data_IF_307968333590
#
_entry.id   IF_307968333590
#
_cell.length_a   1.000
_cell.length_b   1.000
_cell.length_c   1.000
_cell.angle_alpha   90.00
_cell.angle_beta   90.00
_cell.angle_gamma   90.00
#
_symmetry.space_group_name_H-M   'P 1'
#
loop_
_entity.id
_entity.type
_entity.pdbx_description
1 polymer ?
#
# COMPACT_ATOMS: atom_id res chain seq x y z
N UNK A 1 1.84 15.39 21.70
CA UNK A 1 1.19 15.54 20.55
C UNK A 1 -0.92 15.31 20.58
N UNK A 2 -1.22 16.67 20.51
CA UNK A 2 -2.42 16.08 21.09
C UNK A 2 -2.71 15.83 18.66
N UNK A 3 -3.30 15.00 18.52
CA UNK A 3 -3.79 14.60 17.28
C UNK A 3 -5.10 14.49 17.16
N UNK A 4 -5.56 15.63 16.40
CA UNK A 4 -6.88 16.21 16.43
C UNK A 4 -7.98 14.64 15.46
N UNK A 5 -8.59 13.89 15.74
CA UNK A 5 -9.46 12.93 14.38
C UNK A 5 -10.63 13.79 13.76
N UNK A 6 -10.40 14.32 12.65
CA UNK A 6 -11.28 14.36 11.95
C UNK A 6 -12.44 13.12 11.30
N UNK A 7 -13.33 12.39 11.64
CA UNK A 7 -13.90 11.52 10.91
C UNK A 7 -15.41 12.43 10.52
N UNK A 8 -14.49 11.99 9.09
CA UNK A 8 -15.87 12.15 7.86
C UNK A 8 -17.02 11.41 7.67
N UNK A 9 -17.84 11.61 8.36
CA UNK A 9 -19.14 10.37 8.10
C UNK A 9 -20.38 11.26 7.48
N UNK A 10 -20.06 10.45 5.90
CA UNK A 10 -21.42 10.76 5.17
C UNK A 10 -22.26 9.92 5.26
N UNK A 11 -23.35 10.16 6.40
CA UNK A 11 -24.34 9.93 6.92
C UNK A 11 -25.35 10.46 6.11
N UNK A 12 -26.53 10.65 5.28
CA UNK A 12 -27.54 11.71 4.90
C UNK A 12 -28.51 11.39 6.24
N UNK A 13 -28.50 12.13 7.10
CA UNK A 13 -29.46 12.18 7.76
C UNK A 13 -30.05 13.67 7.78
N UNK A 14 -31.46 14.29 7.89
CA UNK A 14 -31.57 15.75 8.18
C UNK A 14 -31.23 16.07 9.24
N UNK A 15 -30.55 17.45 9.27
CA UNK A 15 -30.52 18.67 10.23
C UNK A 15 -29.07 18.65 11.23
N UNK A 16 -27.81 18.69 10.88
CA UNK A 16 -26.93 19.58 11.58
C UNK A 16 -26.67 20.92 10.93
N UNK A 17 -26.35 21.68 11.67
CA UNK A 17 -25.72 23.25 10.78
C UNK A 17 -24.79 22.88 10.07
N UNK A 18 -24.91 23.77 8.96
CA UNK A 18 -24.42 23.89 7.72
C UNK A 18 -23.31 24.41 8.07
N UNK A 19 -21.63 22.94 7.69
CA UNK A 19 -20.35 23.69 7.50
C UNK A 19 -20.56 23.70 6.61
N UNK A 20 -20.51 25.48 5.91
CA UNK A 20 -19.76 26.20 4.99
C UNK A 20 -18.87 25.35 4.65
N UNK A 21 -18.75 24.40 3.84
CA UNK A 21 -17.24 24.88 2.88
C UNK A 21 -17.05 25.61 2.12
N UNK A 22 -15.87 26.02 2.77
CA UNK A 22 -15.09 27.10 1.85
C UNK A 22 -15.27 26.52 0.40
N UNK A 23 -15.78 27.77 -0.53
CA UNK A 23 -15.86 27.59 -1.80
C UNK A 23 -14.69 27.69 -2.07
N UNK A 24 -14.24 26.91 -2.89
CA UNK A 24 -12.61 26.63 -3.84
C UNK A 24 -12.68 27.95 -4.58
N UNK A 25 -11.86 28.73 -4.95
CA UNK A 25 -11.68 29.56 -5.74
C UNK A 25 -12.08 28.75 -7.17
N UNK A 26 -13.12 30.18 -8.21
CA UNK A 26 -13.67 29.63 -9.24
C UNK A 26 -12.13 29.09 -10.24
N UNK A 27 -10.71 29.24 -10.01
CA UNK A 27 -9.91 28.90 -10.95
C UNK A 27 -9.31 27.81 -10.79
N UNK A 28 -10.11 27.11 -9.31
CA UNK A 28 -8.99 25.81 -9.12
C UNK A 28 -9.91 24.34 -9.98
N UNK A 29 -11.04 24.58 -11.05
CA UNK A 29 -10.89 23.84 -11.74
C UNK A 29 -10.55 22.62 -12.46
N UNK A 30 -10.44 21.50 -11.60
CA UNK A 30 -9.67 20.71 -12.54
C UNK A 30 -10.06 19.74 -13.78
N UNK A 31 -8.87 20.01 -14.43
CA UNK A 31 -8.90 19.41 -16.13
C UNK A 31 -8.44 18.10 -16.34
N UNK A 32 -8.89 18.02 -17.03
CA UNK A 32 -8.57 16.42 -17.62
C UNK A 32 -7.58 16.76 -18.46
N UNK A 33 -6.14 15.98 -18.38
CA UNK A 33 -5.15 16.60 -19.52
C UNK A 33 -5.41 15.30 -20.34
N UNK A 34 -5.22 14.07 -19.61
CA UNK A 34 -5.01 13.26 -20.88
C UNK A 34 -5.21 12.07 -20.47
N UNK A 35 -5.91 11.13 -21.34
CA UNK A 35 -6.50 9.55 -21.05
C UNK A 35 -4.76 8.87 -21.43
N UNK A 36 -4.47 7.89 -20.51
CA UNK A 36 -3.31 6.92 -20.89
C UNK A 36 -4.54 5.38 -21.10
N UNK A 37 -4.11 4.81 -22.49
CA UNK A 37 -4.66 3.75 -22.88
C UNK A 37 -4.15 2.61 -23.35
N UNK A 38 -4.24 1.65 -23.97
CA UNK A 38 -3.41 0.22 -24.10
C UNK A 38 -3.19 -0.72 -22.82
N UNK A 39 -2.13 -1.39 -23.22
CA UNK A 39 -1.67 -2.52 -22.26
C UNK A 39 -1.58 -2.12 -21.17
N UNK A 40 -2.62 -1.87 -20.72
CA UNK A 40 -2.74 -1.38 -18.78
C UNK A 40 -4.06 -1.77 -18.29
N UNK A 41 -4.18 -2.26 -16.84
CA UNK A 41 -5.21 -2.31 -15.96
C UNK A 41 -4.94 -1.99 -14.41
N UNK A 42 -4.53 -0.71 -14.09
CA UNK A 42 -4.25 -1.00 -12.86
C UNK A 42 -5.50 -0.88 -11.69
N UNK A 43 -4.48 -1.70 -11.41
CA UNK A 43 -5.31 -1.68 -9.44
C UNK A 43 -5.00 -0.17 -8.58
N UNK A 44 -3.52 -0.15 -8.74
CA UNK A 44 -3.83 1.08 -8.24
C UNK A 44 -2.36 1.97 -9.15
N UNK A 45 -2.29 3.27 -8.85
CA UNK A 45 -1.31 4.43 -9.28
C UNK A 45 -0.53 4.78 -8.19
N UNK A 46 1.19 5.29 -8.69
CA UNK A 46 1.46 6.20 -7.36
C UNK A 46 2.25 7.29 -8.11
N UNK A 47 2.49 8.06 -7.61
CA UNK A 47 3.53 9.25 -8.04
C UNK A 47 4.87 9.32 -7.31
N UNK A 48 5.70 9.16 -7.83
CA UNK A 48 6.98 9.43 -7.17
C UNK A 48 7.07 10.76 -6.93
N UNK A 49 8.21 11.42 -5.97
CA UNK A 49 8.78 12.62 -5.82
C UNK A 49 9.64 13.05 -6.94
N UNK A 50 10.23 12.50 -8.10
CA UNK A 50 10.96 12.07 -8.67
C UNK A 50 10.42 12.41 -10.11
N UNK A 51 9.88 12.91 -10.75
CA UNK A 51 9.01 12.90 -11.88
C UNK A 51 8.51 12.00 -12.74
N UNK A 52 8.28 10.93 -11.96
CA UNK A 52 7.90 9.40 -11.75
C UNK A 52 6.23 8.97 -12.03
N UNK A 53 5.52 7.91 -12.75
CA UNK A 53 4.14 7.82 -12.26
C UNK A 53 3.93 6.06 -12.54
N UNK A 54 4.13 5.16 -11.59
CA UNK A 54 3.63 4.02 -11.80
C UNK A 54 2.19 3.27 -11.85
N UNK A 55 1.67 2.17 -12.52
CA UNK A 55 0.95 1.77 -12.57
C UNK A 55 0.67 0.51 -12.38
N UNK A 56 0.04 -0.33 -11.17
CA UNK A 56 0.30 -1.91 -10.71
C UNK A 56 -0.57 -2.31 -11.27
N UNK A 57 -0.84 -3.11 -12.52
CA UNK A 57 -1.89 -4.00 -13.50
C UNK A 57 -1.82 -5.49 -13.38
N UNK A 58 -2.38 -5.52 -11.76
CA UNK A 58 -2.85 -6.63 -11.31
C UNK A 58 -3.75 -7.62 -12.06
N UNK A 59 -4.80 -6.81 -12.68
CA UNK A 59 -5.79 -7.57 -13.58
C UNK A 59 -5.56 -7.54 -14.64
N UNK A 60 -5.44 -9.24 -15.50
CA UNK A 60 -5.50 -9.63 -16.64
C UNK A 60 -3.79 -9.05 -17.40
N UNK A 61 -2.95 -7.95 -16.95
CA UNK A 61 -1.82 -7.96 -17.19
C UNK A 61 -0.43 -8.03 -16.72
N UNK A 62 -0.88 -8.26 -15.40
CA UNK A 62 0.72 -8.60 -14.72
C UNK A 62 1.52 -8.24 -15.19
N UNK A 63 1.74 -7.00 -14.40
CA UNK A 63 3.05 -5.56 -15.17
C UNK A 63 3.06 -4.64 -14.03
N UNK A 64 4.31 -3.88 -13.88
CA UNK A 64 4.42 -3.10 -13.13
C UNK A 64 4.50 -1.18 -14.27
N UNK A 65 3.94 -0.32 -15.10
CA UNK A 65 3.62 0.13 -15.94
C UNK A 65 4.91 1.55 -15.14
N UNK A 66 5.99 2.13 -15.91
CA UNK A 66 6.23 3.38 -15.59
C UNK A 66 6.09 4.62 -16.61
N UNK A 67 5.72 5.58 -16.25
CA UNK A 67 5.69 6.69 -17.06
C UNK A 67 6.55 7.99 -16.43
N UNK A 68 6.59 8.84 -17.41
CA UNK A 68 7.15 9.96 -17.05
C UNK A 68 6.02 11.24 -16.92
N UNK A 69 5.75 11.31 -15.44
CA UNK A 69 4.84 12.47 -14.90
C UNK A 69 4.57 13.88 -15.50
N UNK A 70 5.56 14.21 -16.06
CA UNK A 70 5.70 15.54 -17.74
C UNK A 70 5.00 15.60 -18.37
N UNK A 71 5.32 14.22 -19.49
CA UNK A 71 5.10 14.34 -20.70
C UNK A 71 4.06 13.06 -20.79
N UNK A 72 3.82 12.25 -19.95
CA UNK A 72 2.61 10.93 -19.75
C UNK A 72 3.12 9.83 -20.81
N UNK A 73 4.45 9.78 -21.25
CA UNK A 73 5.24 8.86 -22.19
C UNK A 73 5.40 7.76 -21.21
N UNK A 74 5.11 6.43 -21.40
CA UNK A 74 5.71 4.97 -21.01
C UNK A 74 7.30 5.18 -21.36
N UNK A 75 8.10 5.31 -19.95
CA UNK A 75 9.37 4.61 -19.91
C UNK A 75 9.61 3.16 -19.82
N UNK A 76 8.70 2.29 -19.17
CA UNK A 76 9.01 0.83 -18.64
C UNK A 76 7.72 0.00 -18.82
N UNK A 77 7.70 -0.76 -19.05
CA UNK A 77 6.98 -1.78 -18.98
C UNK A 77 7.86 -3.10 -18.12
N UNK A 78 7.31 -3.39 -16.64
CA UNK A 78 8.35 -4.06 -15.85
C UNK A 78 7.50 -5.53 -16.12
N UNK A 79 8.04 -6.53 -16.54
CA UNK A 79 7.18 -8.12 -16.13
C UNK A 79 6.96 -8.29 -14.32
N UNK A 80 5.92 -8.72 -14.21
CA UNK A 80 6.27 -9.48 -12.50
C UNK A 80 6.78 -11.19 -12.62
N UNK A 81 7.55 -11.08 -13.81
CA UNK A 81 7.90 -12.79 -13.61
C UNK A 81 9.64 -12.20 -12.77
N UNK A 82 9.53 -13.15 -11.97
CA UNK A 82 10.95 -13.35 -11.65
C UNK A 82 11.76 -14.88 -11.86
N UNK A 83 12.65 -15.09 -11.37
CA UNK A 83 13.00 -16.25 -10.65
C UNK A 83 13.66 -15.53 -8.70
N UNK A 84 12.84 -16.30 -8.07
CA UNK A 84 12.81 -16.11 -6.68
C UNK A 84 14.25 -16.90 -5.89
N UNK A 85 14.55 -17.95 -6.65
CA UNK A 85 15.77 -18.49 -6.32
C UNK A 85 17.03 -17.39 -6.22
N UNK A 86 17.23 -16.88 -7.50
CA UNK A 86 18.33 -15.81 -7.98
C UNK A 86 18.16 -14.47 -6.68
N UNK A 87 16.75 -14.56 -6.39
CA UNK A 87 16.74 -13.57 -5.62
C UNK A 87 17.15 -14.01 -3.60
N UNK A 88 17.43 -14.82 -3.80
CA UNK A 88 17.90 -15.58 -2.14
C UNK A 88 16.64 -16.63 -1.55
N UNK A 89 15.87 -16.95 -3.01
CA UNK A 89 14.60 -17.94 -1.95
C UNK A 89 15.02 -19.45 -2.35
N UNK A 90 16.33 -19.89 -2.04
CA UNK A 90 16.59 -21.43 -2.82
C UNK A 90 15.27 -22.40 -2.60
N UNK A 91 14.50 -22.41 -1.82
CA UNK A 91 13.08 -23.41 -1.96
C UNK A 91 11.98 -23.20 -2.84
N UNK A 92 12.38 -22.14 -4.32
CA UNK A 92 11.24 -21.60 -5.08
C UNK A 92 12.67 -21.97 -6.17
N UNK A 93 11.89 -22.54 -7.32
CA UNK A 93 12.72 -22.95 -8.69
C UNK A 93 12.16 -22.54 -9.85
N UNK A 94 12.82 -22.06 -10.84
CA UNK A 94 12.09 -21.74 -12.12
C UNK A 94 11.71 -20.19 -12.12
N UNK A 95 10.45 -19.66 -12.94
CA UNK A 95 9.89 -18.56 -12.68
C UNK A 95 8.91 -18.57 -12.28
N UNK A 96 8.67 -17.34 -11.30
CA UNK A 96 7.33 -16.93 -10.69
C UNK A 96 6.51 -16.00 -11.40
N UNK A 97 5.76 -15.60 -11.13
CA UNK A 97 4.93 -14.59 -11.14
C UNK A 97 4.16 -13.79 -10.15
N UNK A 98 3.86 -12.39 -10.06
CA UNK A 98 3.06 -11.77 -9.06
C UNK A 98 1.79 -11.35 -9.68
N UNK A 99 1.11 -10.64 -8.99
CA UNK A 99 -0.08 -9.80 -9.40
C UNK A 99 0.03 -8.56 -8.66
N UNK A 100 0.89 -7.22 -9.48
CA UNK A 100 1.19 -6.45 -8.83
C UNK A 100 -0.02 -5.47 -8.52
N UNK A 101 -0.39 -4.93 -6.97
CA UNK A 101 -1.32 -4.80 -6.66
C UNK A 101 -1.50 -3.09 -6.25
N UNK A 102 -0.30 -2.94 -5.42
CA UNK A 102 -0.12 -1.03 -4.77
C UNK A 102 1.52 -1.12 -4.91
N UNK A 103 1.72 -0.04 -4.90
CA UNK A 103 3.20 0.34 -4.92
C UNK A 103 3.64 1.62 -4.14
N UNK A 104 5.16 2.25 -3.61
CA UNK A 104 5.56 2.84 -2.88
C UNK A 104 6.67 3.36 -3.28
N UNK A 105 6.94 4.77 -3.84
CA UNK A 105 8.35 5.21 -4.08
C UNK A 105 9.05 5.15 -2.38
N UNK A 106 10.27 4.74 -2.42
CA UNK A 106 10.82 5.53 -1.71
C UNK A 106 11.29 7.01 -1.86
N UNK A 107 11.56 7.62 -0.45
CA UNK A 107 11.92 9.07 -0.08
C UNK A 107 12.61 9.50 -1.07
N UNK A 108 14.02 8.93 -1.61
CA UNK A 108 14.82 9.21 -2.26
C UNK A 108 14.89 8.96 -3.58
N UNK A 109 14.07 8.22 -4.27
CA UNK A 109 13.49 8.17 -5.35
C UNK A 109 14.30 7.05 -6.16
N UNK A 110 15.18 5.75 -5.16
CA UNK A 110 15.96 4.98 -5.55
C UNK A 110 15.24 3.74 -6.06
N UNK A 111 13.91 3.73 -5.51
CA UNK A 111 13.47 2.20 -5.32
C UNK A 111 12.09 2.42 -5.19
N UNK A 112 11.39 1.46 -6.23
CA UNK A 112 9.83 1.38 -5.69
C UNK A 112 9.58 -0.11 -5.56
N UNK A 113 8.62 -0.20 -4.23
CA UNK A 113 8.22 -1.41 -3.71
C UNK A 113 7.16 -1.66 -4.34
N UNK A 114 6.81 -2.90 -4.57
CA UNK A 114 5.45 -3.20 -5.04
C UNK A 114 4.83 -4.32 -4.51
N UNK A 115 4.17 -4.44 -3.83
CA UNK A 115 3.06 -5.84 -3.39
C UNK A 115 2.61 -6.69 -4.63
N UNK A 116 2.59 -8.00 -4.28
CA UNK A 116 1.45 -8.87 -5.45
C UNK A 116 1.02 -9.48 -4.44
N UNK A 117 -0.41 -9.36 -4.86
CA UNK A 117 -1.52 -9.71 -3.77
C UNK A 117 -1.84 -11.35 -3.70
N UNK A 118 -0.99 -12.39 -4.78
CA UNK A 118 -0.56 -13.53 -4.81
C UNK A 118 0.20 -13.80 -5.73
N UNK A 119 1.22 -15.12 -5.85
CA UNK A 119 2.08 -15.75 -6.43
C UNK A 119 1.89 -16.62 -7.22
N UNK A 120 2.24 -16.66 -8.60
CA UNK A 120 1.90 -18.18 -9.15
C UNK A 120 3.52 -18.61 -9.58
N UNK A 121 3.27 -19.84 -9.95
CA UNK A 121 4.54 -20.96 -9.98
C UNK A 121 4.72 -21.60 -9.24
N UNK A 122 5.72 -22.79 -9.42
CA UNK A 122 6.12 -24.14 -8.44
C UNK A 122 6.05 -23.55 -7.01
N UNK A 123 5.08 -24.06 -6.13
CA UNK A 123 5.62 -23.73 -4.72
C UNK A 123 4.72 -22.75 -4.07
N UNK A 124 3.30 -22.29 -5.07
CA UNK A 124 2.35 -21.43 -4.82
C UNK A 124 1.21 -22.43 -5.30
N UNK A 125 0.56 -22.97 -4.41
CA UNK A 125 -1.00 -23.80 -4.61
C UNK A 125 -1.98 -23.20 -4.01
N UNK A 126 -1.90 -22.25 -3.26
CA UNK A 126 -3.46 -21.55 -2.84
C UNK A 126 -3.41 -20.26 -2.87
N UNK A 127 -3.93 -19.75 -3.88
CA UNK A 127 -4.33 -18.56 -4.07
C UNK A 127 -5.07 -18.05 -2.47
N UNK A 128 -4.68 -16.53 -2.13
CA UNK A 128 -5.43 -16.04 -1.94
C UNK A 128 -6.32 -14.91 -2.04
N UNK A 129 -7.19 -14.94 -1.84
CA UNK A 129 -8.13 -14.39 -2.24
C UNK A 129 -9.21 -13.15 -1.19
N UNK A 130 -9.64 -12.25 -2.06
CA UNK A 130 -10.18 -11.47 -0.48
C UNK A 130 -11.23 -11.85 0.58
N UNK A 131 -11.72 -13.04 0.10
CA UNK A 131 -12.27 -14.12 1.60
C UNK A 131 -11.12 -14.80 2.37
N UNK A 132 -11.08 -14.12 3.39
CA UNK A 132 -10.01 -14.82 4.33
C UNK A 132 -10.54 -15.94 4.64
N UNK A 133 -10.45 -17.01 4.87
CA UNK A 133 -10.37 -18.00 5.61
C UNK A 133 -9.79 -18.44 6.68
N UNK A 134 -9.17 -18.71 7.72
CA UNK A 134 -7.93 -19.10 8.10
C UNK A 134 -7.42 -20.72 7.79
N UNK A 135 -8.78 -21.70 7.60
CA UNK A 135 -9.23 -22.62 7.41
C UNK A 135 -8.57 -23.19 5.93
N UNK A 136 -8.16 -22.40 5.02
CA UNK A 136 -7.78 -22.50 3.38
C UNK A 136 -6.29 -22.39 3.45
N UNK A 137 -5.52 -21.52 4.26
CA UNK A 137 -3.97 -22.49 4.59
C UNK A 137 -3.25 -21.28 3.29
N UNK A 138 -3.79 -20.21 3.23
CA UNK A 138 -3.28 -19.43 1.64
C UNK A 138 -2.04 -18.76 1.74
N UNK A 139 -1.24 -19.51 0.23
CA UNK A 139 0.24 -19.44 0.03
C UNK A 139 0.51 -17.59 0.95
N UNK A 140 1.71 -17.52 1.07
CA UNK A 140 2.58 -16.17 1.44
C UNK A 140 2.64 -15.34 0.22
N UNK A 141 3.12 -13.95 0.26
CA UNK A 141 3.33 -13.26 -1.15
C UNK A 141 4.38 -12.62 -0.65
N UNK A 142 4.74 -12.09 -2.12
CA UNK A 142 5.99 -11.54 -2.16
C UNK A 142 6.06 -9.92 -2.17
N UNK A 143 6.57 -8.70 -1.39
CA UNK A 143 6.83 -7.63 -1.92
C UNK A 143 8.03 -7.35 -2.82
N UNK A 144 7.98 -7.29 -3.78
CA UNK A 144 8.75 -6.79 -4.98
C UNK A 144 9.33 -5.24 -4.66
N UNK A 145 10.87 -5.39 -5.03
CA UNK A 145 11.81 -4.20 -4.92
C UNK A 145 12.21 -3.74 -6.40
N UNK A 146 11.82 -2.64 -7.15
CA UNK A 146 11.95 -2.53 -8.67
C UNK A 146 13.34 -1.15 -7.97
N UNK A 147 14.79 -0.90 -8.83
CA UNK A 147 15.51 -0.54 -8.89
C UNK A 147 14.95 0.40 -10.03
N UNK A 148 15.27 2.19 -9.76
CA UNK A 148 14.45 3.10 -10.52
C UNK A 148 15.67 3.66 -11.63
N UNK A 149 16.78 3.30 -11.19
CA UNK A 149 17.62 3.35 -12.40
C UNK A 149 17.70 2.55 -13.65
N UNK A 150 17.14 1.63 -13.10
CA UNK A 150 17.14 -0.08 -13.98
C UNK A 150 15.59 -0.74 -14.76
N UNK A 151 15.10 0.12 -13.71
CA UNK A 151 13.79 -0.17 -13.56
C UNK A 151 13.55 -1.73 -13.96
N UNK A 152 13.82 -2.52 -13.26
CA UNK A 152 14.44 -4.12 -12.62
C UNK A 152 13.91 -4.25 -11.47
N UNK A 153 13.15 -5.62 -11.46
CA UNK A 153 13.04 -6.10 -9.78
C UNK A 153 14.46 -6.48 -9.45
N UNK A 154 15.00 -6.28 -8.36
CA UNK A 154 16.42 -6.59 -8.00
C UNK A 154 16.68 -7.28 -6.77
N UNK A 155 15.90 -7.30 -5.84
CA UNK A 155 14.72 -7.97 -4.45
C UNK A 155 13.45 -7.92 -4.26
N UNK A 156 12.99 -9.45 -3.65
CA UNK A 156 11.86 -9.35 -2.86
C UNK A 156 12.00 -10.01 -1.88
N UNK A 157 10.67 -9.48 -0.83
CA UNK A 157 10.61 -9.91 0.47
C UNK A 157 9.79 -10.56 0.77
N UNK A 158 9.63 -11.88 1.38
CA UNK A 158 8.77 -12.85 2.07
C UNK A 158 7.78 -11.69 3.10
N UNK A 159 6.16 -11.82 2.61
CA UNK A 159 5.73 -10.92 3.28
C UNK A 159 4.48 -11.70 4.07
N UNK A 160 3.38 -11.47 3.98
CA UNK A 160 1.61 -12.24 4.39
C UNK A 160 0.91 -12.60 3.32
N UNK A 161 0.05 -12.76 3.28
CA UNK A 161 -1.51 -13.38 3.16
C UNK A 161 -1.95 -12.46 2.13
N UNK A 162 -2.14 -12.18 1.15
CA UNK A 162 -2.64 -11.21 0.18
C UNK A 162 -2.38 -9.79 0.84
N UNK A 163 -0.95 -9.16 0.51
CA UNK A 163 -0.48 -8.33 0.87
C UNK A 163 -1.27 -7.20 -0.09
N UNK A 164 -1.69 -5.86 0.71
CA UNK A 164 -2.32 -4.57 0.26
C UNK A 164 -1.91 -3.76 0.33
N UNK A 165 -1.98 -2.58 0.90
CA UNK A 165 -0.62 -1.65 1.13
C UNK A 165 0.53 -1.97 1.28
N UNK A 166 1.19 -0.74 0.60
CA UNK A 166 2.44 -0.86 1.03
C UNK A 166 3.00 0.95 1.26
N UNK A 167 4.12 1.33 2.01
CA UNK A 167 4.36 2.35 2.56
C UNK A 167 5.65 2.24 2.69
N UNK A 168 7.01 3.03 2.36
CA UNK A 168 8.32 4.01 3.10
C UNK A 168 8.02 4.69 3.79
N UNK A 169 9.00 4.74 4.99
CA UNK A 169 8.68 5.70 5.89
C UNK A 169 10.03 6.77 5.43
N UNK A 170 9.55 8.16 5.69
CA UNK A 170 10.04 9.38 5.09
C UNK A 170 11.37 9.51 5.35
N UNK A 171 12.02 8.82 6.64
CA UNK A 171 13.45 8.90 7.08
C UNK A 171 14.07 7.56 5.91
N UNK A 172 13.75 6.55 4.95
CA UNK A 172 14.17 5.48 4.62
C UNK A 172 14.46 4.30 5.37
N UNK A 173 13.86 4.31 6.52
CA UNK A 173 14.40 3.04 7.15
C UNK A 173 13.58 1.88 7.07
N UNK A 174 12.39 2.23 6.65
CA UNK A 174 11.16 0.82 6.98
C UNK A 174 10.34 0.81 5.83
N UNK A 175 10.13 -0.09 5.05
CA UNK A 175 8.61 -0.62 4.38
C UNK A 175 7.75 -0.97 5.04
N UNK A 176 6.70 -1.06 5.23
CA UNK A 176 5.67 -1.68 5.75
C UNK A 176 4.43 -2.02 4.79
N UNK A 177 3.71 -3.26 5.19
CA UNK A 177 3.06 -3.67 4.39
C UNK A 177 2.11 -4.60 5.33
N UNK A 178 0.83 -4.26 4.85
CA UNK A 178 -0.28 -4.56 5.21
C UNK A 178 -0.47 -6.00 4.62
N UNK A 179 -1.05 -7.06 5.23
CA UNK A 179 -1.69 -8.06 4.83
C UNK A 179 -2.79 -8.76 5.23
N UNK A 180 -3.48 -8.73 4.64
CA UNK A 180 -4.97 -8.59 4.52
C UNK A 180 -5.58 -9.91 5.06
N UNK A 181 -5.33 -11.17 4.38
CA UNK A 181 -5.80 -12.49 5.16
C UNK A 181 -4.67 -12.97 6.04
N UNK A 182 -3.52 -12.69 6.33
CA UNK A 182 -2.65 -12.74 7.71
C UNK A 182 -2.91 -12.27 8.70
N UNK A 183 -3.88 -10.96 8.43
CA UNK A 183 -4.36 -10.00 9.82
C UNK A 183 -3.12 -9.69 10.38
N UNK A 184 -1.85 -9.18 9.55
CA UNK A 184 -0.72 -8.89 10.07
C UNK A 184 0.00 -7.63 9.33
N UNK A 185 0.89 -7.05 9.54
CA UNK A 185 1.88 -5.80 9.21
C UNK A 185 3.20 -6.69 9.09
N UNK A 186 4.00 -6.94 8.02
CA UNK A 186 5.10 -6.86 7.94
C UNK A 186 6.01 -5.62 7.62
N UNK A 187 7.06 -5.41 8.62
CA UNK A 187 8.09 -4.36 8.70
C UNK A 187 9.60 -4.95 8.12
N UNK A 188 9.84 -4.48 6.79
CA UNK A 188 11.00 -4.37 6.19
C UNK A 188 12.00 -3.60 6.99
N UNK A 189 13.11 -4.08 6.67
CA UNK A 189 14.77 -3.19 7.12
C UNK A 189 15.25 -2.95 6.14
N UNK A 190 15.06 -1.25 5.44
CA UNK A 190 15.87 -0.83 4.25
C UNK A 190 17.32 -1.42 4.40
N UNK A 191 17.60 -1.17 5.70
CA UNK A 191 19.25 -1.05 5.30
C UNK A 191 19.80 -2.87 5.63
N UNK A 192 18.92 -3.83 6.32
CA UNK A 192 19.36 -5.12 6.57
C UNK A 192 18.22 -6.08 5.39
N UNK A 193 17.64 -5.07 4.57
CA UNK A 193 17.41 -6.12 3.25
C UNK A 193 16.29 -7.16 3.94
N UNK A 194 15.77 -6.90 4.31
CA UNK A 194 15.30 -8.61 5.11
C UNK A 194 13.68 -7.88 5.91
N UNK A 195 12.80 -8.85 5.70
CA UNK A 195 11.72 -8.64 7.33
C UNK A 195 11.79 -8.39 8.43
N UNK A 196 11.65 -7.72 9.03
CA UNK A 196 12.52 -7.82 10.40
C UNK A 196 11.36 -8.02 12.25
N UNK A 197 9.92 -7.44 11.42
CA UNK A 197 9.26 -7.95 12.47
C UNK A 197 7.92 -8.09 11.41
N UNK A 198 7.14 -8.97 12.26
CA UNK A 198 5.29 -9.21 11.53
C UNK A 198 4.68 -9.06 13.20
N UNK A 199 3.74 -7.51 12.73
CA UNK A 199 3.16 -7.06 14.04
C UNK A 199 1.60 -7.54 13.48
N UNK A 200 0.60 -8.45 14.32
CA UNK A 200 -0.57 -8.49 14.54
C UNK A 200 -1.52 -7.16 14.51
N UNK A 201 -2.43 -7.15 13.77
CA UNK A 201 -3.37 -6.00 13.03
C UNK A 201 -4.58 -6.84 13.62
N UNK A 202 -4.79 -7.46 13.44
CA UNK A 202 -5.93 -7.77 13.20
C UNK A 202 -6.88 -8.34 11.95
N UNK A 203 -8.44 -8.38 11.97
CA UNK A 203 -8.92 -8.89 10.52
C UNK A 203 -8.70 -7.54 9.50
N UNK A 204 -8.00 -7.94 8.43
CA UNK A 204 -8.10 -6.96 7.10
C UNK A 204 -7.64 -5.69 7.28
N UNK A 205 -6.15 -5.93 7.33
CA UNK A 205 -5.11 -4.26 7.39
C UNK A 205 -5.33 -4.22 6.13
N UNK A 206 -5.22 -2.39 6.20
CA UNK A 206 -5.85 -1.86 4.55
C UNK A 206 -4.86 -0.80 4.83
N UNK A 207 -5.22 0.34 5.26
CA UNK A 207 -4.92 1.69 4.83
C UNK A 207 -3.78 1.80 5.52
N UNK A 208 -2.26 2.25 5.21
CA UNK A 208 -1.30 2.74 5.96
C UNK A 208 -0.83 4.42 5.87
N UNK A 209 -0.44 5.23 6.75
CA UNK A 209 0.02 6.19 6.58
C UNK A 209 1.22 6.60 7.49
N UNK A 210 2.34 7.15 7.66
CA UNK A 210 3.54 7.23 8.53
C UNK A 210 3.55 8.89 8.98
N UNK A 211 3.96 9.23 9.74
CA UNK A 211 4.27 10.76 9.99
C UNK A 211 5.33 11.42 9.03
N UNK A 212 5.49 12.86 9.28
CA UNK A 212 6.74 12.84 8.24
C UNK A 212 8.06 13.13 9.13
N UNK A 213 7.84 12.88 10.42
CA UNK A 213 8.94 12.71 11.11
C UNK A 213 9.16 11.53 11.30
N UNK A 214 8.65 10.47 10.55
CA UNK A 214 9.03 9.23 10.63
C UNK A 214 8.89 7.94 12.04
N UNK A 215 8.18 8.83 13.12
CA UNK A 215 8.01 8.37 14.20
C UNK A 215 6.71 7.44 14.80
N UNK A 216 5.80 7.41 14.00
CA UNK A 216 4.17 6.78 14.35
C UNK A 216 3.93 6.06 12.39
N UNK A 217 3.60 5.22 12.58
CA UNK A 217 2.76 4.61 11.61
C UNK A 217 1.29 4.34 12.05
N UNK A 218 0.18 4.96 11.04
CA UNK A 218 -0.69 4.34 11.80
C UNK A 218 -1.98 3.42 10.51
N UNK A 219 -2.15 2.38 11.01
CA UNK A 219 -2.55 0.91 10.09
C UNK A 219 -4.07 0.93 10.54
N UNK A 220 -5.03 1.12 9.46
CA UNK A 220 -6.46 0.64 9.47
C UNK A 220 -6.79 -1.05 9.85
N UNK A 221 -7.74 -1.26 10.97
CA UNK A 221 -8.46 -2.50 10.68
C UNK A 221 -9.09 -2.29 10.11
N UNK A 222 -9.35 -2.60 9.07
CA UNK A 222 -10.91 -2.44 8.38
C UNK A 222 -11.74 -3.50 8.83
N UNK A 223 -11.27 -5.12 9.58
CA UNK A 223 -12.52 -5.82 10.61
C UNK A 223 -12.52 -5.41 11.23
N UNK A 224 -12.33 -4.40 11.56
CA UNK A 224 -12.71 -3.91 13.11
C UNK A 224 -13.47 -2.46 13.10
N UNK A 225 -12.84 -1.53 13.76
CA UNK A 225 -13.50 0.02 14.67
C UNK A 225 -11.93 0.26 15.05
N UNK A 226 -10.49 0.11 14.58
CA UNK A 226 -10.10 0.58 15.29
C UNK A 226 -8.83 1.17 14.12
N UNK A 227 -7.80 2.17 14.52
CA UNK A 227 -6.56 2.33 13.35
C UNK A 227 -5.69 2.05 14.42
N UNK A 228 -4.53 1.15 14.59
CA UNK A 228 -3.10 1.37 15.26
C UNK A 228 -2.43 2.18 15.40
N UNK A 229 -1.94 2.78 16.02
CA UNK A 229 -0.92 3.77 16.02
C UNK A 229 0.38 2.99 16.81
N UNK A 230 1.32 2.84 16.04
CA UNK A 230 2.48 1.93 15.98
C UNK A 230 3.76 2.94 15.96
N UNK A 231 4.82 3.10 17.06
CA UNK A 231 5.60 4.08 17.05
C UNK A 231 7.07 3.24 16.76
N UNK A 232 7.18 3.52 15.14
CA UNK A 232 8.52 3.01 14.88
C UNK A 232 9.34 3.10 15.59
N UNK A 233 10.33 1.36 15.51
CA UNK A 233 11.58 1.20 15.72
C UNK A 233 11.42 0.58 17.58
N UNK A 234 10.39 0.98 18.50
CA UNK A 234 10.11 0.54 19.52
C UNK A 234 9.12 -1.07 19.28
N UNK A 235 8.03 -0.32 18.44
CA UNK A 235 7.03 -0.99 17.70
C UNK A 235 5.75 -0.98 19.10
N UNK A 236 5.99 -0.12 20.00
CA UNK A 236 4.72 0.18 20.87
C UNK A 236 3.47 0.46 20.33
N UNK A 237 2.77 0.19 20.78
CA UNK A 237 1.16 -0.57 19.84
C UNK A 237 0.16 0.74 20.69
N UNK A 238 -0.96 1.95 20.62
CA UNK A 238 -2.04 2.21 20.84
C UNK A 238 -2.96 2.10 19.90
N UNK A 239 -4.30 2.14 19.99
CA UNK A 239 -5.38 1.90 19.87
C UNK A 239 -6.11 3.09 19.84
N UNK A 240 -6.52 3.56 18.48
CA UNK A 240 -7.56 4.52 18.10
C UNK A 240 -9.08 4.00 17.75
N UNK A 241 -9.73 4.31 18.62
CA UNK A 241 -11.43 3.60 18.30
C UNK A 241 -11.65 4.70 17.33
N UNK A 242 -12.20 4.36 16.18
CA UNK A 242 -12.80 5.63 15.05
C UNK A 242 -13.73 5.15 13.88
N UNK A 243 -14.76 4.38 14.40
CA UNK A 243 -15.73 3.63 13.70
C UNK A 243 -15.68 2.86 12.81
N UNK A 244 -16.24 2.07 11.98
CA UNK A 244 -16.55 0.77 11.64
C UNK A 244 -15.93 0.87 10.55
N UNK A 245 -14.97 -0.21 10.11
CA UNK A 245 -14.55 -0.33 8.75
C UNK A 245 -13.49 0.61 8.05
N UNK A 246 -12.62 1.74 9.35
CA UNK A 246 -11.73 2.13 8.85
C UNK A 246 -10.82 1.47 7.07
N UNK A 247 -10.84 2.34 6.17
CA UNK A 247 -9.77 1.87 5.24
C UNK A 247 -8.94 2.62 4.48
N UNK A 248 -9.18 3.61 4.62
CA UNK A 248 -7.59 4.36 3.76
C UNK A 248 -7.76 5.71 4.76
N UNK A 249 -5.78 6.35 4.96
CA UNK A 249 -5.82 7.13 5.68
C UNK A 249 -4.54 7.68 4.95
N UNK A 250 -4.90 9.07 6.09
CA UNK A 250 -4.28 10.30 5.26
C UNK A 250 -3.70 10.97 6.17
N UNK A 251 -2.61 11.38 6.60
CA UNK A 251 -2.32 12.36 7.65
C UNK A 251 -1.87 14.24 6.66
N UNK A 252 -2.40 15.09 7.63
CA UNK A 252 -2.32 16.37 7.16
C UNK A 252 -0.80 16.94 7.01
N UNK A 253 -0.07 17.61 5.96
CA UNK A 253 1.17 18.32 5.94
C UNK A 253 1.84 18.50 7.29
N UNK A 254 1.19 18.73 8.27
CA UNK A 254 1.59 19.05 9.43
C UNK A 254 1.32 17.91 10.49
N UNK A 255 1.55 16.93 10.20
CA UNK A 255 1.00 15.71 11.25
C UNK A 255 -0.10 15.92 12.34
N UNK A 256 -0.80 16.88 12.51
CA UNK A 256 -2.00 17.48 13.25
C UNK A 256 -3.16 16.42 12.68
N UNK A 257 -3.75 16.58 11.70
CA UNK A 257 -5.21 15.85 11.16
C UNK A 257 -4.83 14.36 10.72
N UNK A 258 -5.56 13.53 10.98
CA UNK A 258 -5.49 12.03 10.67
C UNK A 258 -6.91 12.08 9.84
N UNK A 259 -7.24 11.85 8.43
CA UNK A 259 -8.48 11.73 7.47
C UNK A 259 -8.66 10.44 7.67
N UNK A 260 -9.52 10.17 7.46
CA UNK A 260 -9.57 8.65 7.02
C UNK A 260 -11.20 8.44 7.04
N UNK A 261 -11.49 7.22 6.10
CA UNK A 261 -12.44 7.12 5.36
C UNK A 261 -13.27 5.62 6.12
N UNK A 262 -14.51 5.62 6.30
CA UNK A 262 -15.01 4.80 6.88
C UNK A 262 -15.56 3.62 5.83
N UNK A 263 -15.51 2.23 5.76
CA UNK A 263 -16.22 1.75 4.65
C UNK A 263 -17.60 0.73 5.29
N UNK A 264 -18.83 1.73 5.74
CA UNK A 264 -19.49 1.12 6.40
C UNK A 264 -20.38 0.66 5.55
N UNK A 265 -20.97 -0.64 5.73
CA UNK A 265 -21.78 -1.18 4.69
C UNK A 265 -23.36 -0.67 5.27
N UNK A 266 -23.62 0.19 5.96
CA UNK A 266 -24.91 0.30 6.62
C UNK A 266 -25.18 1.63 5.98
N UNK A 267 -26.17 1.74 4.70
CA UNK A 267 -26.76 2.49 4.52
C UNK A 267 -28.61 2.17 4.47
#
# INVERSE_FOLDING_TARGET
MRIRLLVILVALSMLTPRVTAETLSSDSKMKLISTITGDISPKSVRASGTGFVSAHNMMYRHSVTIYDAENLTLVKNISDRVDLSKLGFSGYSGTHRGAPVEGAFSPDGKYLYVTNYAMYGKGFNREGTDICRPSNNYDRSFLYRIATDKWEIDSAYKVGVVPKVVQVSPDNKYVLVTNWCSYDLSVISIAEQKVIKTINIGAYPRGITISNDSKYAFVAQMGGSVVHKIELGTWKRELLNVGSNPRALVLSPDNQTLFLTLNSSEI
#
